data_IF_072783370551
#
_entry.id   IF_072783370551
#
_cell.length_a   1.000
_cell.length_b   1.000
_cell.length_c   1.000
_cell.angle_alpha   90.00
_cell.angle_beta   90.00
_cell.angle_gamma   90.00
#
_symmetry.space_group_name_H-M   'P 1'
#
loop_
_entity.id
_entity.type
_entity.pdbx_description
1 polymer ?
#
# COMPACT_ATOMS: atom_id res chain seq x y z
N UNK A 1 -7.29 -38.42 -1.03
CA UNK A 1 -6.36 -37.81 0.12
C UNK A 1 -5.64 -37.15 -0.20
N UNK A 2 -6.05 -35.52 -0.28
CA UNK A 2 -4.69 -34.67 -0.25
C UNK A 2 -4.28 -34.44 1.24
N UNK A 3 -3.16 -34.75 1.15
CA UNK A 3 -2.43 -34.19 2.74
C UNK A 3 -1.72 -32.48 2.53
N UNK A 4 -2.89 -31.50 3.39
CA UNK A 4 -2.87 -30.36 3.72
C UNK A 4 -1.21 -30.08 4.04
N UNK A 5 -0.78 -29.67 3.51
CA UNK A 5 1.02 -29.03 3.99
C UNK A 5 0.30 -28.29 4.65
N UNK A 6 0.55 -27.98 6.04
CA UNK A 6 0.60 -26.58 6.97
C UNK A 6 1.84 -25.73 6.68
N UNK A 7 1.30 -24.42 6.28
CA UNK A 7 2.86 -23.43 6.32
C UNK A 7 4.13 -23.62 7.11
N UNK A 8 4.94 -23.73 6.75
CA UNK A 8 6.26 -23.78 7.32
C UNK A 8 6.65 -22.49 7.79
N UNK A 9 6.75 -22.08 9.44
CA UNK A 9 7.28 -20.86 10.18
C UNK A 9 8.50 -20.44 9.37
N UNK A 10 8.15 -19.25 9.24
CA UNK A 10 9.80 -18.63 8.51
C UNK A 10 11.01 -18.61 9.70
N UNK A 11 12.38 -19.31 8.70
CA UNK A 11 13.81 -19.87 9.69
C UNK A 11 13.79 -18.88 10.89
N UNK A 12 14.02 -17.62 10.30
CA UNK A 12 13.85 -16.87 11.82
C UNK A 12 13.09 -16.47 12.15
N UNK A 13 12.34 -17.01 12.63
CA UNK A 13 10.81 -17.09 14.09
C UNK A 13 10.71 -18.34 14.57
N UNK A 14 11.67 -19.53 14.11
CA UNK A 14 12.41 -20.75 14.04
C UNK A 14 13.63 -20.72 15.47
N UNK A 15 14.56 -19.59 14.62
CA UNK A 15 15.83 -19.04 15.30
C UNK A 15 15.72 -18.23 16.58
N UNK A 16 14.60 -17.32 16.52
CA UNK A 16 13.81 -16.82 17.76
C UNK A 16 13.04 -17.70 18.93
N UNK A 17 12.74 -18.75 18.70
CA UNK A 17 12.13 -19.84 19.43
C UNK A 17 13.23 -20.70 20.24
N UNK A 18 14.59 -20.51 19.36
CA UNK A 18 15.65 -21.47 20.00
C UNK A 18 16.64 -20.53 20.79
N UNK A 19 16.85 -19.53 20.72
CA UNK A 19 17.58 -18.62 21.77
C UNK A 19 16.55 -17.68 22.71
N UNK A 20 16.20 -18.44 23.77
CA UNK A 20 15.88 -17.75 24.98
C UNK A 20 16.66 -17.28 26.00
N UNK A 21 16.85 -15.92 26.22
CA UNK A 21 17.12 -15.56 27.85
C UNK A 21 16.23 -14.70 28.51
N UNK A 22 15.82 -15.58 29.32
CA UNK A 22 16.30 -15.51 30.43
C UNK A 22 14.98 -14.65 31.15
N UNK A 23 14.00 -14.51 30.26
CA UNK A 23 12.45 -13.83 31.51
C UNK A 23 11.68 -15.14 30.27
N UNK A 24 10.67 -15.80 31.94
CA UNK A 24 9.43 -16.57 31.91
C UNK A 24 8.50 -15.84 31.21
N UNK A 25 8.42 -15.83 29.84
CA UNK A 25 7.36 -15.38 28.71
C UNK A 25 6.16 -16.66 29.27
N UNK A 26 5.76 -16.07 30.26
CA UNK A 26 4.19 -16.64 30.59
C UNK A 26 3.64 -16.59 29.54
N UNK A 27 3.61 -17.16 28.71
CA UNK A 27 2.69 -18.14 27.83
C UNK A 27 0.93 -18.05 28.69
N UNK A 28 0.21 -17.23 28.93
CA UNK A 28 -0.87 -17.19 29.08
C UNK A 28 -1.88 -18.06 28.81
N UNK A 29 -0.99 -19.81 28.89
CA UNK A 29 -1.84 -20.68 28.34
C UNK A 29 -3.22 -20.54 29.33
N UNK A 30 -4.49 -20.40 28.40
CA UNK A 30 -5.62 -19.85 28.82
C UNK A 30 -6.29 -21.42 29.26
N UNK A 31 -5.97 -21.94 30.44
CA UNK A 31 -6.48 -23.28 30.52
C UNK A 31 -8.35 -23.69 29.83
N UNK A 32 -8.18 -24.36 28.53
CA UNK A 32 -9.72 -23.99 27.97
C UNK A 32 -10.46 -25.43 28.56
N UNK A 33 -10.63 -25.83 29.55
CA UNK A 33 -11.95 -26.21 30.33
C UNK A 33 -13.03 -25.55 30.68
N UNK A 34 -14.25 -25.50 30.04
CA UNK A 34 -15.50 -24.38 30.23
C UNK A 34 -15.92 -23.58 29.54
N UNK A 35 -16.93 -24.17 28.65
CA UNK A 35 -17.81 -23.74 27.43
C UNK A 35 -18.79 -22.80 27.80
N UNK A 36 -18.42 -21.46 28.41
CA UNK A 36 -19.16 -19.70 28.28
C UNK A 36 -17.97 -18.83 27.47
N UNK A 37 -18.58 -18.84 26.04
CA UNK A 37 -17.52 -17.77 25.20
C UNK A 37 -16.22 -17.04 25.67
N UNK A 38 -14.69 -17.79 25.26
CA UNK A 38 -13.51 -17.02 25.00
C UNK A 38 -13.76 -15.86 24.85
N UNK A 39 -14.76 -15.39 23.79
CA UNK A 39 -14.84 -13.97 23.10
C UNK A 39 -15.33 -13.12 23.85
N UNK A 40 -16.51 -13.09 24.59
CA UNK A 40 -16.89 -11.94 25.44
C UNK A 40 -15.82 -11.66 26.39
N UNK A 41 -15.24 -12.69 27.38
CA UNK A 41 -14.35 -12.39 28.37
C UNK A 41 -12.98 -11.98 27.35
N UNK A 42 -12.52 -12.05 26.41
CA UNK A 42 -11.37 -11.00 25.47
C UNK A 42 -11.92 -10.16 25.28
N UNK A 43 -12.98 -9.46 25.08
CA UNK A 43 -13.86 -8.51 24.76
C UNK A 43 -13.68 -7.46 25.83
N UNK A 44 -14.42 -7.94 26.92
CA UNK A 44 -13.89 -7.09 27.84
C UNK A 44 -12.76 -7.23 28.45
N UNK A 45 -11.76 -7.83 28.06
CA UNK A 45 -10.73 -7.37 28.92
C UNK A 45 -9.63 -6.20 27.59
N UNK A 46 -9.87 -6.25 26.22
CA UNK A 46 -9.60 -5.41 25.27
C UNK A 46 -10.20 -4.07 25.74
N UNK A 47 -11.96 -4.27 26.10
CA UNK A 47 -12.10 -3.18 26.03
C UNK A 47 -11.88 -1.96 27.37
N UNK A 48 -11.52 -2.89 28.61
CA UNK A 48 -10.63 -2.62 29.34
C UNK A 48 -9.22 -1.61 29.23
N UNK A 49 -8.84 -1.70 28.23
CA UNK A 49 -7.42 -1.39 27.53
C UNK A 49 -7.71 -0.40 27.08
N UNK A 50 -8.80 -0.28 26.28
CA UNK A 50 -9.10 1.06 25.77
C UNK A 50 -9.69 0.92 23.99
N UNK A 51 -9.59 -0.50 23.89
CA UNK A 51 -10.45 -0.51 22.10
C UNK A 51 -11.85 -0.99 22.11
N UNK A 52 -12.28 -0.48 21.14
CA UNK A 52 -13.04 -0.68 21.01
C UNK A 52 -13.91 -1.55 19.84
N UNK A 53 -14.77 -2.72 20.71
CA UNK A 53 -15.39 -4.32 19.71
C UNK A 53 -16.00 -4.12 19.32
N UNK A 54 -16.28 -5.04 18.14
CA UNK A 54 -17.37 -5.51 17.51
C UNK A 54 -17.60 -6.74 17.32
N UNK A 55 -18.91 -7.65 17.06
CA UNK A 55 -18.88 -8.99 16.81
C UNK A 55 -18.96 -9.06 15.16
N UNK A 56 -18.04 -10.17 14.90
CA UNK A 56 -18.26 -10.49 13.81
C UNK A 56 -18.38 -11.91 13.16
N UNK A 57 -19.06 -12.06 11.93
CA UNK A 57 -19.86 -13.75 11.60
C UNK A 57 -18.09 -14.34 11.16
N UNK A 58 -18.97 -15.44 10.53
CA UNK A 58 -17.63 -16.53 10.04
C UNK A 58 -16.94 -15.71 8.48
N UNK A 59 -17.96 -15.00 7.85
CA UNK A 59 -17.54 -14.34 6.82
C UNK A 59 -16.48 -13.15 7.20
N UNK A 60 -16.25 -12.91 8.58
CA UNK A 60 -15.35 -11.55 8.99
C UNK A 60 -16.55 -10.08 8.94
N UNK A 61 -18.23 -10.43 8.89
CA UNK A 61 -18.69 -9.43 8.60
C UNK A 61 -19.04 -8.89 10.09
N UNK A 62 -19.07 -7.61 10.14
CA UNK A 62 -19.93 -6.77 11.48
C UNK A 62 -21.55 -7.68 11.98
N UNK A 63 -21.96 -7.70 12.97
CA UNK A 63 -23.33 -8.09 13.69
C UNK A 63 -23.36 -6.56 13.84
N UNK A 64 -24.49 -6.58 13.34
CA UNK A 64 -25.34 -4.88 13.55
C UNK A 64 -24.32 -3.96 12.85
N UNK A 65 -25.10 -2.50 13.10
CA UNK A 65 -24.15 -1.52 13.07
C UNK A 65 -23.23 -1.48 13.70
N UNK A 66 -21.91 -1.14 13.28
CA UNK A 66 -20.99 -0.70 13.58
C UNK A 66 -20.64 0.54 14.05
N UNK A 67 -21.02 1.85 13.29
CA UNK A 67 -20.44 3.08 12.94
C UNK A 67 -20.43 3.95 14.12
N UNK A 68 -21.25 3.53 14.93
CA UNK A 68 -21.44 4.45 16.66
C UNK A 68 -20.16 3.57 17.03
N UNK A 69 -19.57 2.74 16.93
CA UNK A 69 -18.60 1.82 17.78
C UNK A 69 -17.17 2.65 16.97
N UNK A 70 -17.25 3.54 16.17
CA UNK A 70 -16.21 4.45 15.79
C UNK A 70 -16.03 5.92 16.64
N UNK A 71 -17.00 6.30 17.34
CA UNK A 71 -17.03 7.21 18.18
C UNK A 71 -17.18 6.72 19.73
N UNK A 72 -18.03 6.06 19.80
CA UNK A 72 -17.77 5.47 21.47
C UNK A 72 -17.37 3.92 21.33
N UNK A 73 -16.49 3.59 23.09
CA UNK A 73 -16.19 2.44 23.23
C UNK A 73 -17.65 1.90 23.48
N UNK A 74 -18.03 0.77 23.00
CA UNK A 74 -19.52 -0.16 23.49
C UNK A 74 -19.08 -0.71 24.86
N UNK A 75 -20.95 -0.34 25.30
CA UNK A 75 -21.20 -0.97 27.11
C UNK A 75 -20.56 -1.98 27.06
N UNK A 76 -20.26 -3.08 28.40
CA UNK A 76 -20.25 -4.38 28.68
C UNK A 76 -21.45 -5.32 28.62
N UNK A 77 -22.86 -3.92 28.90
CA UNK A 77 -24.27 -4.81 28.14
C UNK A 77 -24.62 -5.04 26.78
N UNK A 78 -23.77 -4.11 25.98
CA UNK A 78 -24.25 -3.72 24.41
C UNK A 78 -22.90 -5.10 23.90
N UNK A 79 -22.00 -5.12 24.55
CA UNK A 79 -20.98 -6.32 24.17
C UNK A 79 -21.74 -7.65 24.34
N UNK A 80 -22.18 -7.81 25.77
CA UNK A 80 -22.45 -9.38 25.92
C UNK A 80 -23.92 -9.69 25.16
N UNK A 81 -24.89 -8.67 24.80
CA UNK A 81 -26.13 -8.63 23.90
C UNK A 81 -25.55 -9.02 22.56
N UNK A 82 -24.64 -8.24 22.12
CA UNK A 82 -23.98 -8.65 20.43
C UNK A 82 -23.26 -9.85 20.10
N UNK A 83 -22.56 -10.05 21.40
CA UNK A 83 -21.34 -11.53 21.27
C UNK A 83 -22.45 -12.31 21.89
N UNK A 84 -23.83 -12.40 22.13
CA UNK A 84 -24.78 -13.43 22.32
C UNK A 84 -25.88 -13.83 21.41
N UNK A 85 -25.11 -13.06 20.14
CA UNK A 85 -25.60 -13.47 18.78
C UNK A 85 -25.38 -14.62 18.91
N UNK A 86 -26.20 -15.71 17.98
CA UNK A 86 -25.87 -17.26 17.21
C UNK A 86 -24.79 -17.01 16.19
N UNK A 87 -24.52 -15.85 15.96
CA UNK A 87 -23.79 -15.61 14.32
C UNK A 87 -22.36 -15.06 14.35
N UNK A 88 -22.23 -14.66 15.80
CA UNK A 88 -21.16 -13.97 16.69
C UNK A 88 -20.01 -14.95 17.17
N UNK A 89 -19.63 -15.36 15.45
CA UNK A 89 -18.24 -16.39 16.03
C UNK A 89 -16.61 -15.79 16.04
N UNK A 90 -16.90 -14.75 16.23
CA UNK A 90 -15.35 -13.67 16.66
C UNK A 90 -15.97 -12.14 16.96
N UNK A 91 -15.03 -11.67 17.49
CA UNK A 91 -14.72 -10.28 17.55
C UNK A 91 -13.35 -9.26 16.21
N UNK A 92 -13.73 -8.18 16.32
CA UNK A 92 -12.63 -7.24 15.78
C UNK A 92 -12.47 -6.08 16.43
N UNK A 93 -11.49 -5.56 16.41
CA UNK A 93 -11.02 -3.71 16.89
C UNK A 93 -11.33 -2.94 15.98
N UNK A 94 -12.26 -2.26 16.35
CA UNK A 94 -12.57 -0.60 15.65
C UNK A 94 -11.03 -0.10 15.72
N UNK A 95 -10.14 0.38 14.51
CA UNK A 95 -9.30 1.13 14.49
C UNK A 95 -9.29 2.60 14.48
N UNK A 96 -8.39 3.26 14.38
CA UNK A 96 -8.40 4.44 14.91
C UNK A 96 -8.26 5.45 16.37
N UNK A 97 -9.17 6.51 16.28
CA UNK A 97 -8.54 7.68 17.73
C UNK A 97 -9.43 6.58 18.51
N UNK A 98 -10.94 5.99 18.27
CA UNK A 98 -12.05 5.22 19.13
C UNK A 98 -10.94 4.39 20.36
N UNK A 99 -10.04 4.00 19.64
CA UNK A 99 -9.13 2.48 20.02
C UNK A 99 -7.74 3.05 20.16
N UNK A 100 -7.78 4.19 20.70
CA UNK A 100 -6.13 4.91 21.17
C UNK A 100 -5.09 5.27 19.78
N UNK A 101 -5.69 5.46 18.72
CA UNK A 101 -5.36 5.29 17.58
C UNK A 101 -4.16 4.15 17.11
N UNK A 102 -4.91 3.13 17.35
CA UNK A 102 -4.12 1.82 16.50
C UNK A 102 -4.93 2.17 15.64
N UNK A 103 -3.89 1.42 14.98
CA UNK A 103 -3.39 1.67 13.16
C UNK A 103 -2.64 -0.10 12.43
N UNK A 104 -3.48 -0.93 12.10
CA UNK A 104 -3.23 -2.13 11.44
C UNK A 104 -2.47 -2.17 10.13
N UNK A 105 -1.64 -2.76 9.96
CA UNK A 105 -0.74 -3.09 8.28
C UNK A 105 -1.66 -4.17 8.34
N UNK A 106 -2.38 -4.57 7.66
CA UNK A 106 -3.02 -6.14 6.78
C UNK A 106 -1.97 -6.13 5.49
N UNK A 107 -1.22 -7.47 5.86
CA UNK A 107 -0.82 -8.09 4.87
C UNK A 107 -1.85 -9.61 4.53
N UNK A 108 -2.16 -9.51 2.76
CA UNK A 108 -2.83 -10.52 2.29
C UNK A 108 -1.71 -11.31 1.28
N UNK A 109 -1.10 -12.09 1.96
CA UNK A 109 -0.27 -13.29 1.31
C UNK A 109 -0.98 -14.41 0.57
N UNK A 110 -2.06 -14.30 0.46
CA UNK A 110 -2.70 -15.18 -0.48
C UNK A 110 -3.03 -14.38 -1.86
N UNK A 111 -3.10 -13.60 -1.93
CA UNK A 111 -3.09 -12.09 -3.48
C UNK A 111 -0.98 -11.85 -3.51
N UNK A 112 0.00 -12.41 -2.96
CA UNK A 112 0.97 -12.61 -3.67
C UNK A 112 1.51 -14.08 -4.25
N UNK A 113 1.70 -13.49 -5.64
CA UNK A 113 2.36 -14.39 -6.46
C UNK A 113 3.84 -15.07 -5.99
N UNK A 114 4.63 -14.13 -5.14
CA UNK A 114 6.37 -14.44 -5.20
C UNK A 114 6.24 -15.12 -4.11
N UNK A 115 5.28 -15.20 -3.40
CA UNK A 115 5.26 -16.21 -1.91
C UNK A 115 6.74 -15.40 -0.83
N UNK A 116 6.88 -14.09 -1.11
CA UNK A 116 7.78 -13.70 -0.50
C UNK A 116 7.70 -12.03 0.07
N UNK A 117 6.13 -11.50 -0.22
CA UNK A 117 5.02 -10.54 0.23
C UNK A 117 5.85 -10.14 1.95
N UNK A 118 5.73 -11.02 2.90
CA UNK A 118 5.85 -10.76 3.84
C UNK A 118 7.28 -10.59 4.58
N UNK A 119 8.20 -11.76 4.20
CA UNK A 119 9.48 -11.49 4.03
C UNK A 119 10.21 -10.02 3.39
N UNK A 120 9.70 -9.66 2.17
CA UNK A 120 10.54 -8.37 1.41
C UNK A 120 9.85 -7.33 2.39
N UNK A 121 9.06 -6.99 3.40
CA UNK A 121 8.10 -6.24 3.58
C UNK A 121 8.89 -6.07 5.44
N UNK A 122 9.37 -7.34 6.15
CA UNK A 122 10.14 -7.19 7.05
C UNK A 122 11.73 -6.94 6.54
N UNK A 123 12.14 -7.36 5.55
CA UNK A 123 13.26 -7.04 5.93
C UNK A 123 14.00 -5.45 5.10
N UNK A 124 12.98 -4.91 4.64
CA UNK A 124 12.76 -3.35 3.85
C UNK A 124 12.97 -2.73 5.12
N UNK A 125 11.65 -3.26 6.34
CA UNK A 125 11.87 -2.46 7.41
C UNK A 125 13.07 -2.41 8.45
N UNK A 126 13.59 -3.58 8.52
CA UNK A 126 14.61 -3.99 9.12
C UNK A 126 15.78 -3.54 8.36
N UNK A 127 15.94 -2.87 7.29
CA UNK A 127 16.77 -1.84 6.86
C UNK A 127 17.05 -1.09 7.40
N UNK A 128 15.47 -0.41 7.16
CA UNK A 128 15.49 1.26 7.72
C UNK A 128 15.50 1.22 9.25
N UNK A 129 15.07 0.40 9.82
CA UNK A 129 14.98 0.76 11.73
C UNK A 129 14.96 -0.94 12.14
N UNK A 130 15.81 -1.85 12.60
CA UNK A 130 15.65 -3.15 13.00
C UNK A 130 14.66 -2.77 14.14
N UNK A 131 15.00 -1.70 15.69
CA UNK A 131 14.13 -1.66 16.73
C UNK A 131 12.70 -2.02 16.25
N UNK A 132 12.61 -1.13 14.89
CA UNK A 132 11.04 -0.99 15.17
C UNK A 132 10.37 -2.29 14.99
N UNK A 133 10.85 -3.14 13.96
CA UNK A 133 10.19 -4.74 14.67
C UNK A 133 10.33 -5.49 15.49
N UNK A 134 11.09 -4.73 16.48
CA UNK A 134 10.69 -5.53 17.90
C UNK A 134 9.19 -5.12 18.69
N UNK A 135 9.02 -3.58 18.69
CA UNK A 135 8.14 -3.02 19.07
C UNK A 135 6.44 -3.13 18.61
N UNK A 136 6.51 -3.75 17.80
CA UNK A 136 5.37 -4.62 16.84
C UNK A 136 4.58 -5.29 17.18
N UNK A 137 3.14 -5.36 17.53
CA UNK A 137 2.02 -6.65 17.55
C UNK A 137 2.15 -7.22 16.54
N UNK A 138 3.10 -8.77 16.27
CA UNK A 138 2.17 -8.94 14.89
C UNK A 138 1.40 -10.31 15.31
N UNK A 139 -0.11 -10.58 14.16
CA UNK A 139 -0.59 -11.64 14.49
C UNK A 139 -0.71 -12.31 12.56
N UNK A 140 -1.03 -13.60 13.06
CA UNK A 140 -1.15 -13.90 11.79
C UNK A 140 -2.85 -14.04 11.72
N UNK A 141 -3.39 -14.00 10.49
CA UNK A 141 -4.45 -13.90 10.20
C UNK A 141 -4.91 -15.06 9.60
N UNK A 142 -6.52 -15.76 9.40
CA UNK A 142 -6.78 -16.97 9.02
C UNK A 142 -6.84 -17.50 7.56
N UNK A 143 -6.18 -16.31 7.10
CA UNK A 143 -5.71 -16.81 5.36
C UNK A 143 -4.54 -16.72 5.48
N UNK A 144 -3.61 -16.75 6.41
CA UNK A 144 -2.30 -17.36 6.29
C UNK A 144 -1.25 -15.73 6.52
N UNK A 145 -1.90 -14.74 6.13
CA UNK A 145 -1.83 -13.32 5.65
C UNK A 145 -0.99 -12.87 7.52
N UNK A 146 -0.88 -11.71 7.71
CA UNK A 146 -0.32 -10.99 9.02
C UNK A 146 -0.95 -9.56 8.99
N UNK A 147 -1.20 -9.43 10.40
CA UNK A 147 -1.77 -8.27 10.72
C UNK A 147 -0.86 -7.83 11.66
N UNK A 148 0.18 -6.45 10.99
CA UNK A 148 1.12 -5.84 11.98
C UNK A 148 0.39 -4.36 12.96
N UNK A 149 0.74 -4.66 14.21
CA UNK A 149 -0.56 -3.15 14.97
C UNK A 149 0.12 -2.86 15.90
N UNK A 150 0.28 -1.09 15.75
CA UNK A 150 0.88 -0.04 16.18
C UNK A 150 -0.13 0.82 16.37
N UNK A 151 0.42 1.71 17.69
CA UNK A 151 -0.54 2.98 17.98
C UNK A 151 0.39 4.13 17.41
N UNK A 152 -0.63 5.72 16.79
CA UNK A 152 0.26 6.62 15.90
C UNK A 152 -0.24 7.49 15.98
N UNK A 153 -0.20 8.77 16.93
CA UNK A 153 -1.00 9.93 16.69
C UNK A 153 -1.10 10.22 15.24
N UNK A 154 -0.41 9.71 14.54
CA UNK A 154 -0.69 10.44 13.09
C UNK A 154 -1.28 9.21 12.34
N UNK A 155 -1.98 8.35 12.86
CA UNK A 155 -2.51 7.26 12.35
C UNK A 155 -3.83 7.94 11.44
N UNK A 156 -3.86 7.53 10.17
CA UNK A 156 -4.49 8.50 8.96
C UNK A 156 -6.23 7.56 8.89
N UNK A 157 -6.76 7.80 8.08
CA UNK A 157 -7.61 6.67 7.33
C UNK A 157 -7.36 5.11 6.67
N UNK A 158 -7.95 4.09 6.37
CA UNK A 158 -7.52 2.74 5.59
C UNK A 158 -7.25 3.76 4.43
N UNK A 159 -5.74 2.85 4.05
CA UNK A 159 -5.29 3.59 2.83
C UNK A 159 -4.42 2.20 2.08
N UNK A 160 -4.40 2.08 1.10
CA UNK A 160 -4.42 0.75 -0.17
C UNK A 160 -3.18 1.08 -0.27
N UNK A 161 -1.57 0.42 0.23
CA UNK A 161 -0.68 0.55 0.15
C UNK A 161 0.17 -0.26 -0.98
N UNK A 162 -0.26 -1.20 -1.37
CA UNK A 162 0.56 -2.01 -2.03
C UNK A 162 -0.60 -3.03 -3.00
N UNK A 163 -0.54 -3.36 -4.15
CA UNK A 163 -1.45 -4.34 -4.91
C UNK A 163 -0.47 -4.59 -6.10
N UNK A 164 -1.39 -6.00 -6.65
CA UNK A 164 -0.46 -6.08 -8.21
C UNK A 164 -1.94 -6.14 -9.29
N UNK A 165 -1.60 -6.41 -10.51
CA UNK A 165 -2.45 -6.80 -11.61
C UNK A 165 -3.25 -8.37 -11.44
N UNK A 166 -4.16 -8.40 -11.32
CA UNK A 166 -4.62 -9.96 -11.76
C UNK A 166 -3.83 -10.81 -12.81
N UNK A 167 -4.10 -11.99 -12.70
CA UNK A 167 -3.25 -12.86 -13.57
C UNK A 167 -4.58 -13.26 -14.54
N UNK A 168 -3.98 -13.29 -15.82
CA UNK A 168 -4.66 -13.83 -16.94
C UNK A 168 -6.00 -14.83 -16.25
N UNK A 169 -5.43 -15.68 -15.79
CA UNK A 169 -6.17 -17.00 -14.81
C UNK A 169 -7.34 -15.84 -13.73
N UNK A 170 -6.77 -15.18 -12.71
CA UNK A 170 -7.77 -14.70 -12.35
C UNK A 170 -8.58 -14.11 -13.01
N UNK A 171 -8.47 -13.22 -14.28
CA UNK A 171 -9.14 -12.29 -14.57
C UNK A 171 -9.74 -12.97 -15.88
N UNK A 172 -9.45 -14.34 -16.10
CA UNK A 172 -10.78 -15.08 -16.79
C UNK A 172 -11.49 -15.83 -15.46
N UNK A 173 -11.16 -15.54 -14.71
CA UNK A 173 -12.19 -16.23 -13.15
C UNK A 173 -13.35 -15.03 -12.76
N UNK A 174 -12.57 -13.78 -12.75
CA UNK A 174 -12.96 -12.63 -12.28
C UNK A 174 -13.11 -11.20 -13.51
N UNK A 175 -13.71 -10.79 -14.35
CA UNK A 175 -12.97 -10.23 -15.22
C UNK A 175 -12.96 -8.74 -14.53
N UNK A 176 -13.95 -8.46 -14.12
CA UNK A 176 -14.07 -6.80 -13.55
C UNK A 176 -13.06 -6.71 -12.62
N UNK A 177 -12.33 -7.66 -11.89
CA UNK A 177 -11.24 -7.59 -10.89
C UNK A 177 -9.95 -7.48 -11.75
N UNK A 178 -9.56 -6.58 -11.74
CA UNK A 178 -8.05 -6.15 -12.43
C UNK A 178 -6.94 -6.23 -11.64
N UNK A 179 -7.09 -6.02 -10.20
CA UNK A 179 -5.91 -5.88 -9.59
C UNK A 179 -6.20 -6.73 -8.12
N UNK A 180 -5.34 -7.21 -7.04
CA UNK A 180 -5.67 -7.45 -5.49
C UNK A 180 -4.11 -6.68 -4.89
N UNK A 181 -4.95 -6.48 -3.76
CA UNK A 181 -4.52 -5.36 -2.83
C UNK A 181 -3.95 -6.17 -1.95
N UNK A 182 -2.45 -6.45 -1.75
CA UNK A 182 -1.36 -6.85 -1.41
C UNK A 182 -1.08 -6.36 0.20
N UNK A 183 -1.38 -5.22 0.50
CA UNK A 183 -1.14 -4.14 1.87
C UNK A 183 -1.82 -3.09 2.07
N UNK A 184 -2.66 -3.15 3.13
CA UNK A 184 -3.69 -2.38 3.03
C UNK A 184 -3.08 -1.34 5.27
N UNK A 185 -3.50 -0.58 5.12
CA UNK A 185 -3.91 0.09 6.44
C UNK A 185 -5.45 0.41 6.86
N UNK A 186 -5.55 -0.59 8.43
CA UNK A 186 -6.62 -0.29 9.02
C UNK A 186 -6.87 0.77 10.21
N UNK A 187 -7.32 1.98 9.99
CA UNK A 187 -7.25 3.16 10.62
C UNK A 187 -8.72 3.79 11.25
N UNK A 188 -8.52 5.19 10.83
CA UNK A 188 -10.02 5.63 11.40
C UNK A 188 -11.01 5.16 9.85
N UNK A 189 -12.06 4.63 10.56
CA UNK A 189 -13.11 4.12 9.89
C UNK A 189 -13.02 2.99 8.88
N UNK A 190 -11.98 2.22 9.76
CA UNK A 190 -11.71 0.73 9.33
C UNK A 190 -11.63 -0.12 11.22
N UNK A 191 -11.75 -1.42 10.54
CA UNK A 191 -12.09 -2.61 11.62
C UNK A 191 -10.99 -3.72 11.47
N UNK A 192 -10.06 -4.50 12.53
CA UNK A 192 -9.45 -5.31 12.22
C UNK A 192 -9.75 -6.87 13.02
N UNK A 193 -9.95 -8.09 12.52
CA UNK A 193 -10.65 -9.15 13.08
C UNK A 193 -9.07 -9.59 14.25
N UNK A 194 -9.39 -9.63 15.21
CA UNK A 194 -8.20 -10.15 16.28
C UNK A 194 -8.41 -11.62 17.22
N UNK A 195 -7.75 -11.79 17.73
CA UNK A 195 -7.49 -13.18 18.74
C UNK A 195 -8.43 -12.90 19.75
N UNK A 196 -9.19 -13.49 20.21
CA UNK A 196 -9.05 -15.23 19.93
C UNK A 196 -10.05 -15.88 18.73
N UNK A 197 -10.33 -15.07 18.01
CA UNK A 197 -11.57 -15.24 16.93
C UNK A 197 -10.58 -16.55 16.34
N UNK A 198 -11.22 -17.42 16.19
CA UNK A 198 -10.88 -18.49 15.10
C UNK A 198 -9.58 -18.34 13.63
N UNK A 199 -8.59 -19.03 13.55
CA UNK A 199 -7.92 -18.78 12.78
C UNK A 199 -7.30 -17.41 12.80
N UNK A 200 -7.16 -16.71 13.77
CA UNK A 200 -6.45 -15.89 14.20
C UNK A 200 -5.11 -16.21 15.18
N UNK A 201 -4.10 -15.81 15.53
CA UNK A 201 -3.02 -16.13 16.08
C UNK A 201 -1.77 -14.90 16.86
N UNK A 202 -1.82 -14.41 17.38
CA UNK A 202 -0.37 -13.31 17.95
C UNK A 202 0.50 -14.77 17.78
N UNK A 203 1.23 -13.56 17.18
CA UNK A 203 2.82 -14.64 16.81
C UNK A 203 4.00 -13.59 17.57
N UNK A 204 4.05 -12.11 17.97
CA UNK A 204 4.87 -11.35 18.21
C UNK A 204 4.08 -10.32 19.19
N UNK A 205 4.56 -9.94 20.64
CA UNK A 205 3.82 -8.80 21.39
C UNK A 205 2.66 -9.03 22.02
N UNK A 206 1.86 -8.07 22.84
CA UNK A 206 0.76 -8.48 23.65
C UNK A 206 -0.10 -7.25 22.97
N UNK A 207 -1.26 -8.03 22.66
CA UNK A 207 -2.19 -7.00 22.18
C UNK A 207 -3.17 -6.00 23.29
N UNK A 208 -2.92 -6.41 24.46
CA UNK A 208 -3.45 -5.71 25.54
C UNK A 208 -2.37 -4.62 25.60
N UNK A 209 -1.52 -3.74 24.99
CA UNK A 209 0.15 -3.43 25.27
C UNK A 209 0.66 -2.75 23.74
N UNK A 210 0.10 -2.55 23.00
CA UNK A 210 -0.31 -2.18 21.76
C UNK A 210 1.13 -0.70 21.95
N UNK A 211 2.47 -0.85 21.48
CA UNK A 211 3.25 0.08 21.37
C UNK A 211 2.84 1.28 20.76
N UNK A 212 3.06 2.59 21.19
CA UNK A 212 2.94 3.70 20.49
C UNK A 212 4.29 4.12 19.90
N UNK A 213 4.45 4.61 18.63
CA UNK A 213 5.67 4.90 17.28
C UNK A 213 5.38 5.96 17.02
N UNK A 214 6.56 6.80 16.80
CA UNK A 214 6.73 7.80 16.04
C UNK A 214 6.06 7.87 14.83
N UNK A 215 5.69 9.38 14.53
CA UNK A 215 5.43 9.59 12.83
C UNK A 215 6.40 9.26 12.14
N UNK A 216 7.25 9.59 12.07
CA UNK A 216 8.70 9.38 11.56
C UNK A 216 9.07 7.72 11.16
N UNK A 217 8.73 6.55 12.44
CA UNK A 217 8.70 4.90 12.16
C UNK A 217 7.48 4.79 11.43
N UNK A 218 6.20 5.21 11.61
CA UNK A 218 5.42 5.40 10.41
C UNK A 218 5.39 5.03 9.20
N UNK A 219 5.69 6.74 9.35
CA UNK A 219 6.51 6.53 7.55
C UNK A 219 7.77 5.82 7.06
N UNK A 220 8.44 5.04 8.07
CA UNK A 220 9.24 4.01 7.30
C UNK A 220 7.97 3.00 6.99
N UNK A 221 7.23 2.65 7.79
CA UNK A 221 6.06 1.33 8.08
C UNK A 221 5.63 1.62 6.40
N UNK A 222 4.87 2.19 6.26
CA UNK A 222 4.33 2.93 5.28
C UNK A 222 5.40 3.10 3.84
N UNK A 223 5.98 3.18 3.97
CA UNK A 223 6.87 3.93 2.67
C UNK A 223 7.59 2.36 2.33
N UNK A 224 8.26 1.71 3.36
CA UNK A 224 8.31 0.13 2.95
C UNK A 224 7.11 -0.81 2.23
N UNK A 225 5.89 -0.23 3.25
CA UNK A 225 5.05 -0.99 2.23
C UNK A 225 4.56 -0.54 0.98
N UNK A 226 4.63 0.72 0.48
CA UNK A 226 4.29 1.46 -1.23
C UNK A 226 5.70 0.61 -1.78
N UNK A 227 7.02 -0.07 -1.42
CA UNK A 227 7.95 -0.19 -2.42
C UNK A 227 7.38 -1.52 -2.75
N UNK A 228 6.91 -2.83 -2.45
CA UNK A 228 6.03 -3.36 -2.60
C UNK A 228 5.08 -3.49 -3.91
N UNK A 229 4.08 -2.58 -4.16
CA UNK A 229 3.59 -1.93 -4.78
C UNK A 229 3.43 -2.23 -6.24
N UNK A 230 3.01 -3.24 -7.15
CA UNK A 230 3.15 -3.41 -8.66
C UNK A 230 2.23 -3.19 -9.33
N UNK A 231 1.70 -2.46 -9.01
CA UNK A 231 0.31 -1.65 -9.85
C UNK A 231 0.02 -0.07 -9.83
N UNK A 232 0.25 0.98 -10.79
CA UNK A 232 -0.18 1.64 -11.02
C UNK A 232 -1.27 1.96 -11.97
N UNK A 233 -2.54 2.69 -11.67
CA UNK A 233 -3.63 3.30 -12.24
C UNK A 233 -3.34 4.26 -13.03
N UNK A 234 -2.72 4.12 -14.52
CA UNK A 234 -2.00 5.38 -15.23
C UNK A 234 -3.15 5.61 -15.53
N UNK A 235 -3.55 7.23 -15.43
CA UNK A 235 -4.51 7.82 -15.74
C UNK A 235 -4.08 8.74 -17.25
N UNK A 236 -4.61 7.97 -18.25
CA UNK A 236 -4.52 8.66 -19.61
C UNK A 236 -4.96 10.11 -19.51
N UNK A 237 -4.40 11.41 -19.62
CA UNK A 237 -5.20 12.96 -19.43
C UNK A 237 -6.45 12.59 -20.51
N UNK A 238 -7.55 12.56 -19.43
CA UNK A 238 -8.66 13.49 -19.90
C UNK A 238 -8.62 14.17 -21.25
N UNK A 239 -8.90 13.35 -22.45
CA UNK A 239 -9.35 14.09 -23.71
C UNK A 239 -8.29 13.15 -24.99
N UNK A 240 -7.19 12.46 -24.77
CA UNK A 240 -6.40 11.89 -25.70
C UNK A 240 -7.26 10.75 -26.34
N UNK A 241 -7.70 11.20 -27.02
CA UNK A 241 -8.61 10.34 -28.51
C UNK A 241 -6.95 9.52 -28.78
N UNK A 242 -7.08 8.36 -28.77
CA UNK A 242 -5.90 7.69 -29.56
C UNK A 242 -6.58 6.92 -30.81
N UNK A 243 -6.51 8.21 -31.52
CA UNK A 243 -6.64 8.11 -33.04
C UNK A 243 -6.07 7.08 -33.83
N UNK A 244 -6.41 6.13 -34.29
CA UNK A 244 -5.70 5.08 -35.17
C UNK A 244 -4.63 5.65 -35.40
N UNK A 245 -3.12 5.66 -35.85
CA UNK A 245 -1.89 6.38 -36.18
C UNK A 245 -1.48 5.39 -37.11
N UNK A 246 -0.63 6.25 -38.19
CA UNK A 246 -0.19 5.18 -39.10
C UNK A 246 1.53 4.72 -38.10
N UNK A 247 1.69 3.37 -38.74
CA UNK A 247 2.54 2.92 -37.80
C UNK A 247 4.33 3.72 -38.18
N UNK A 248 4.43 4.73 -39.00
CA UNK A 248 5.65 5.01 -38.99
C UNK A 248 5.34 6.92 -38.46
N UNK A 249 4.18 7.03 -37.62
CA UNK A 249 4.20 8.67 -36.97
C UNK A 249 4.42 8.19 -35.34
N UNK A 250 5.59 8.80 -35.06
CA UNK A 250 5.81 8.67 -33.46
C UNK A 250 5.56 10.18 -32.59
N UNK A 251 4.81 10.50 -32.25
CA UNK A 251 4.17 11.66 -31.44
C UNK A 251 5.53 12.33 -30.70
N UNK A 252 5.41 13.67 -30.57
CA UNK A 252 6.32 14.08 -29.34
C UNK A 252 6.09 13.89 -28.26
N UNK A 253 5.35 13.26 -27.72
CA UNK A 253 4.91 13.18 -26.30
C UNK A 253 5.36 11.63 -26.16
N UNK A 254 5.05 10.37 -27.39
CA UNK A 254 5.42 9.04 -27.30
C UNK A 254 6.71 9.09 -27.63
N UNK A 255 7.22 9.85 -28.26
CA UNK A 255 9.20 9.86 -27.99
C UNK A 255 9.80 10.34 -26.74
N UNK A 256 8.96 11.35 -26.20
CA UNK A 256 9.66 11.79 -25.20
C UNK A 256 9.27 10.58 -23.89
N UNK A 257 7.99 9.60 -23.90
CA UNK A 257 8.45 8.76 -23.21
C UNK A 257 9.16 7.82 -23.19
N UNK A 258 9.79 7.48 -24.68
CA UNK A 258 11.04 6.37 -24.60
C UNK A 258 12.33 7.03 -24.29
N UNK A 259 12.65 8.26 -24.81
CA UNK A 259 13.77 8.90 -24.45
C UNK A 259 14.30 10.58 -23.43
N UNK A 260 12.75 10.29 -23.25
CA UNK A 260 13.16 11.69 -22.25
C UNK A 260 13.53 11.61 -20.47
N UNK A 261 14.29 12.23 -20.48
CA UNK A 261 15.01 12.13 -18.97
C UNK A 261 13.88 12.60 -17.95
N UNK A 262 13.21 12.10 -17.59
CA UNK A 262 11.91 12.51 -16.30
C UNK A 262 12.81 12.71 -15.13
N UNK A 263 14.39 12.31 -15.10
CA UNK A 263 14.43 12.14 -13.36
C UNK A 263 15.40 13.52 -13.33
N UNK A 264 15.83 13.86 -14.34
CA UNK A 264 16.57 15.11 -14.58
C UNK A 264 15.95 16.38 -14.47
N UNK A 265 14.74 16.03 -15.39
CA UNK A 265 13.41 16.79 -15.64
C UNK A 265 13.03 17.24 -13.80
N UNK A 266 12.59 15.95 -12.98
CA UNK A 266 12.47 16.29 -11.78
C UNK A 266 12.99 16.98 -10.87
N UNK A 267 14.63 16.80 -11.11
CA UNK A 267 15.69 17.33 -10.28
C UNK A 267 15.59 18.84 -10.57
N UNK A 268 15.43 19.28 -11.79
CA UNK A 268 15.28 20.64 -12.48
C UNK A 268 14.02 21.39 -11.54
N UNK A 269 13.57 20.69 -11.11
CA UNK A 269 12.17 21.18 -10.92
C UNK A 269 11.96 21.17 -8.98
N UNK A 270 13.40 20.73 -8.24
CA UNK A 270 13.62 21.18 -7.07
C UNK A 270 13.68 19.80 -6.50
N UNK A 271 12.96 18.34 -7.01
CA UNK A 271 13.01 17.31 -6.26
C UNK A 271 14.37 16.67 -6.37
N UNK A 272 15.04 15.53 -5.28
CA UNK A 272 15.81 14.93 -4.58
C UNK A 272 15.82 14.04 -4.86
N UNK A 273 16.70 13.35 -5.21
CA UNK A 273 17.30 11.55 -5.31
C UNK A 273 17.46 10.64 -4.00
N UNK A 274 16.81 10.45 -3.40
CA UNK A 274 17.18 10.11 -1.97
C UNK A 274 17.30 8.27 -1.94
N UNK A 275 17.42 7.92 -3.67
CA UNK A 275 18.01 6.51 -3.38
C UNK A 275 17.79 5.89 -4.80
N UNK A 276 18.34 4.63 -4.52
CA UNK A 276 17.92 3.53 -5.79
C UNK A 276 17.26 2.20 -5.16
N UNK A 277 16.11 1.22 -5.37
CA UNK A 277 15.88 0.03 -5.17
C UNK A 277 14.81 -0.63 -6.38
N UNK A 278 14.91 -1.95 -6.49
CA UNK A 278 14.41 -2.52 -7.44
C UNK A 278 13.94 -1.71 -8.91
N UNK A 279 14.48 -1.37 -9.48
CA UNK A 279 14.34 -1.05 -10.35
C UNK A 279 13.51 0.19 -10.27
N UNK A 280 13.53 1.14 -9.61
CA UNK A 280 12.91 2.65 -8.99
C UNK A 280 13.75 3.53 -7.98
N UNK A 281 13.94 5.01 -9.22
CA UNK A 281 14.56 5.85 -7.90
C UNK A 281 13.84 6.14 -7.15
N UNK A 282 13.94 6.40 -5.98
CA UNK A 282 13.04 6.98 -5.04
C UNK A 282 13.54 8.58 -4.84
N UNK A 283 12.44 9.30 -4.74
CA UNK A 283 12.40 11.12 -5.22
C UNK A 283 11.58 11.82 -3.62
N UNK A 284 12.09 12.95 -3.08
CA UNK A 284 11.75 13.28 -2.33
C UNK A 284 11.56 14.96 -2.77
N UNK A 285 10.14 14.94 -2.80
CA UNK A 285 9.51 16.68 -2.84
C UNK A 285 10.53 18.02 -2.88
N UNK A 286 10.64 19.30 -3.64
CA UNK A 286 10.68 20.11 -2.95
C UNK A 286 9.90 20.70 -1.36
N UNK A 287 10.65 21.68 -1.02
CA UNK A 287 10.30 22.28 0.62
C UNK A 287 10.62 21.20 1.81
N UNK A 288 9.97 21.47 2.68
CA UNK A 288 9.86 20.89 3.92
C UNK A 288 8.98 19.34 4.06
N UNK A 289 9.81 18.54 4.27
CA UNK A 289 9.17 17.11 4.31
C UNK A 289 9.92 16.64 5.33
N UNK A 290 9.33 16.10 6.60
CA UNK A 290 9.65 14.46 7.26
C UNK A 290 9.99 13.64 6.97
N UNK A 291 8.91 13.19 5.74
CA UNK A 291 8.80 12.27 4.83
C UNK A 291 10.88 11.68 4.00
N UNK A 292 10.72 10.60 4.57
CA UNK A 292 12.26 9.65 3.99
C UNK A 292 11.97 10.33 2.34
N UNK A 293 10.63 9.94 1.56
CA UNK A 293 10.40 10.12 0.24
C UNK A 293 9.34 10.59 0.00
N UNK A 294 8.80 11.01 -1.49
CA UNK A 294 7.50 11.63 -1.72
C UNK A 294 7.04 11.00 -2.76
N UNK A 295 7.99 10.43 -3.29
CA UNK A 295 7.78 9.30 -4.65
C UNK A 295 8.85 8.56 -5.18
N UNK A 296 8.18 7.90 -6.21
CA UNK A 296 9.34 7.01 -6.70
C UNK A 296 9.22 7.01 -8.53
N UNK A 297 10.10 6.60 -9.28
CA UNK A 297 10.04 6.70 -10.85
C UNK A 297 10.51 4.69 -11.00
N UNK A 298 9.57 4.39 -11.46
CA UNK A 298 9.43 3.17 -11.57
C UNK A 298 9.94 2.76 -13.03
N UNK A 299 11.22 2.24 -13.65
CA UNK A 299 11.75 2.33 -14.86
C UNK A 299 11.15 1.03 -15.16
N UNK A 300 10.59 0.34 -14.92
CA UNK A 300 10.30 -1.40 -15.63
C UNK A 300 8.50 -0.51 -16.49
N UNK A 301 7.75 0.30 -15.47
CA UNK A 301 6.41 0.79 -15.62
C UNK A 301 6.83 2.38 -16.93
N UNK A 302 8.09 2.74 -16.54
CA UNK A 302 8.34 4.63 -17.34
C UNK A 302 6.89 5.19 -16.35
N UNK A 303 6.71 5.26 -15.12
CA UNK A 303 5.81 5.36 -14.68
C UNK A 303 6.70 6.54 -12.90
N UNK A 304 6.34 7.70 -13.07
CA UNK A 304 6.56 8.59 -12.04
C UNK A 304 5.01 8.61 -10.97
N UNK A 305 5.55 8.34 -9.54
CA UNK A 305 4.26 7.93 -8.35
C UNK A 305 4.80 8.96 -7.57
N UNK A 306 3.31 9.64 -7.09
CA UNK A 306 3.76 11.00 -6.00
C UNK A 306 2.84 10.00 -4.34
N UNK A 307 3.09 9.85 -3.76
CA UNK A 307 2.31 9.75 -2.80
C UNK A 307 2.51 10.57 -1.92
N UNK A 308 2.80 12.18 -1.93
CA UNK A 308 2.88 13.61 -1.39
C UNK A 308 1.41 14.40 -1.56
N UNK A 309 0.45 14.63 -0.89
CA UNK A 309 -0.39 15.58 -1.22
C UNK A 309 -0.17 17.08 -1.72
N UNK A 310 0.99 17.20 -1.20
CA UNK A 310 1.77 18.93 -1.48
C UNK A 310 2.66 18.45 -2.83
N UNK A 311 1.96 18.63 -3.61
CA UNK A 311 2.92 18.53 -5.12
C UNK A 311 1.11 18.88 -6.10
N UNK A 312 1.83 19.21 -6.74
CA UNK A 312 1.04 19.56 -8.73
C UNK A 312 0.59 18.23 -8.48
N UNK A 313 1.00 17.10 -8.69
CA UNK A 313 0.53 15.66 -8.90
C UNK A 313 -0.01 14.82 -7.85
N UNK A 314 -1.25 14.14 -8.05
CA UNK A 314 -1.87 13.70 -7.28
C UNK A 314 -1.89 12.16 -6.76
N UNK A 315 -1.78 12.32 -5.67
CA UNK A 315 -1.11 11.26 -4.94
C UNK A 315 -2.02 9.69 -4.98
N UNK A 316 -1.18 8.62 -5.26
CA UNK A 316 -1.27 7.55 -5.70
C UNK A 316 -1.36 7.47 -7.03
N UNK A 317 -1.17 8.16 -8.34
CA UNK A 317 -1.54 8.30 -9.43
C UNK A 317 -0.09 7.91 -9.86
N UNK A 318 0.01 7.21 -11.69
CA UNK A 318 1.29 6.86 -11.92
C UNK A 318 1.22 8.05 -13.09
N UNK A 319 2.36 8.95 -13.36
CA UNK A 319 2.38 9.52 -14.16
C UNK A 319 3.69 9.39 -15.64
N UNK A 320 3.47 9.21 -17.05
CA UNK A 320 4.75 8.94 -17.67
C UNK A 320 5.33 10.31 -18.03
N UNK A 321 6.80 9.85 -18.25
CA UNK A 321 7.22 11.03 -18.90
C UNK A 321 6.91 12.30 -19.07
N UNK A 322 6.21 12.06 -20.23
CA UNK A 322 5.42 13.53 -21.09
C UNK A 322 4.41 13.61 -20.16
N UNK A 323 3.79 13.01 -19.17
CA UNK A 323 2.66 14.09 -18.33
C UNK A 323 3.74 14.55 -17.04
N UNK A 324 4.62 13.65 -16.85
CA UNK A 324 5.63 14.76 -15.85
C UNK A 324 5.88 15.86 -16.28
N UNK A 325 6.34 15.91 -17.75
CA UNK A 325 7.04 17.34 -18.35
C UNK A 325 5.49 18.09 -18.69
N UNK A 326 4.36 17.40 -18.80
CA UNK A 326 3.15 18.50 -19.32
C UNK A 326 2.99 19.44 -17.94
N UNK A 327 3.02 18.79 -16.79
CA UNK A 327 3.14 19.31 -15.68
C UNK A 327 3.70 20.80 -15.36
N UNK A 328 4.82 20.13 -15.38
CA UNK A 328 6.13 20.84 -14.63
C UNK A 328 6.44 21.98 -15.90
N UNK A 329 6.37 21.81 -17.07
CA UNK A 329 6.93 22.70 -18.39
C UNK A 329 5.86 23.58 -18.74
N UNK A 330 4.43 22.56 -18.65
CA UNK A 330 3.31 23.26 -19.47
C UNK A 330 2.44 23.56 -19.00
N UNK A 331 2.60 23.43 -17.70
CA UNK A 331 0.72 23.58 -16.36
C UNK A 331 -0.15 22.86 -16.71
N UNK A 332 0.14 21.95 -17.09
CA UNK A 332 -0.67 21.31 -17.98
C UNK A 332 -1.35 21.14 -19.06
N UNK A 333 -0.92 21.67 -19.97
CA UNK A 333 -1.49 22.07 -21.23
C UNK A 333 -0.62 20.98 -22.24
N UNK A 334 -1.56 19.89 -22.38
CA UNK A 334 -0.58 18.75 -24.12
C UNK A 334 -0.50 19.34 -25.04
N UNK A 335 -1.54 20.37 -25.47
CA UNK A 335 -0.75 21.40 -26.64
C UNK A 335 0.01 22.41 -26.82
N UNK A 336 0.56 22.75 -25.65
CA UNK A 336 1.89 23.43 -25.36
C UNK A 336 3.34 22.19 -25.23
N UNK A 337 2.99 21.34 -24.86
CA UNK A 337 3.54 20.48 -24.15
C UNK A 337 3.83 19.60 -25.89
N UNK A 338 3.41 19.49 -26.67
CA UNK A 338 3.50 18.68 -27.99
C UNK A 338 4.37 19.89 -29.00
N UNK A 339 3.86 21.25 -28.65
CA UNK A 339 4.80 22.34 -29.93
C UNK A 339 5.97 22.48 -28.97
N UNK A 340 6.36 22.06 -27.56
CA UNK A 340 7.58 22.54 -26.91
C UNK A 340 8.21 21.31 -27.57
N UNK A 341 8.11 20.34 -26.93
CA UNK A 341 8.49 18.41 -27.58
C UNK A 341 8.90 18.32 -28.95
N UNK A 342 8.17 19.32 -29.61
CA UNK A 342 8.37 19.40 -31.12
C UNK A 342 10.04 20.29 -31.47
N UNK A 343 9.90 21.34 -30.48
CA UNK A 343 10.82 22.19 -31.19
C UNK A 343 12.23 21.58 -30.24
N UNK A 344 12.09 20.73 -29.04
CA UNK A 344 13.52 20.23 -28.84
C UNK A 344 13.80 19.02 -29.60
N UNK A 345 12.92 18.50 -31.09
CA UNK A 345 13.36 17.46 -31.55
C UNK A 345 12.78 16.16 -31.19
N UNK A 346 11.69 16.13 -30.53
CA UNK A 346 11.19 14.90 -30.14
C UNK A 346 9.85 14.59 -31.44
N UNK A 347 9.60 13.64 -31.87
CA UNK A 347 8.66 13.14 -32.50
C UNK A 347 9.30 12.94 -33.88
N UNK A 348 9.01 12.10 -34.75
CA UNK A 348 9.01 11.80 -36.16
C UNK A 348 8.05 12.59 -37.05
N UNK A 349 8.69 13.62 -38.05
CA UNK A 349 7.95 14.38 -39.44
C UNK A 349 8.46 13.60 -40.45
N UNK A 350 6.87 12.95 -41.32
CA UNK A 350 7.20 11.92 -42.22
C UNK A 350 7.19 13.40 -42.91
N UNK A 351 8.62 13.76 -44.08
CA UNK A 351 8.36 14.58 -45.11
C UNK A 351 8.87 16.06 -44.72
N UNK A 352 10.30 16.48 -44.75
CA UNK A 352 11.01 17.24 -45.17
C UNK A 352 10.44 17.29 -46.64
N UNK A 353 9.58 17.58 -47.30
CA UNK A 353 9.10 18.56 -48.75
C UNK A 353 10.86 19.42 -49.21
N UNK A 354 11.22 18.52 -50.03
CA UNK A 354 12.10 18.89 -50.55
C UNK A 354 11.74 20.32 -51.49
N UNK A 355 11.66 21.26 -51.18
CA UNK A 355 11.40 22.39 -51.90
C UNK A 355 12.36 22.70 -53.14
N UNK A 356 11.83 21.87 -54.47
CA UNK A 356 12.46 21.96 -55.68
C UNK A 356 12.03 23.66 -55.94
N UNK A 357 13.48 24.31 -56.04
CA UNK A 357 13.30 25.09 -56.66
C UNK A 357 13.36 25.22 -57.97
N UNK A 358 12.58 25.96 -59.00
CA UNK A 358 12.46 26.09 -60.30
C UNK A 358 14.13 26.29 -60.88
N UNK A 359 14.66 26.12 -61.55
CA UNK A 359 15.95 26.39 -62.35
C UNK A 359 15.38 27.19 -63.39
N UNK A 360 15.90 28.60 -63.30
CA UNK A 360 15.78 29.36 -64.87
C UNK A 360 16.49 28.81 -65.55
N UNK A 361 16.67 28.53 -66.90
CA UNK A 361 17.47 28.61 -67.87
C UNK A 361 18.34 29.96 -68.24
N UNK A 362 19.43 30.46 -68.09
CA UNK A 362 20.12 31.47 -68.58
C UNK A 362 20.05 31.12 -70.17
N UNK A 363 18.85 32.44 -71.27
CA UNK A 363 19.20 31.86 -72.55
C UNK A 363 20.13 32.33 -73.21
N UNK A 364 20.59 31.45 -73.97
CA UNK A 364 21.74 32.14 -75.32
C UNK A 364 21.51 31.23 -76.81
#
# INVERSE_FOLDING_TARGET
>A
MSKTERPVLPIWLLERLKIGTGRENLVCELNYEGMESNLLKSAFELRAHGYSIIAVDDQKRSIGEWRQCTAEIATKSALESILGNPRATGIAVVCGAVSGNLEVIDIDVKNDITGRLYQDFIAAIGQKDPKLLDILVIAQTRSGGFHLLYRCAAAGRNEILARRPTTDAERKAKPKQMVKVLIETRANGGYAVVAPTEGYRLLQGNLLEVSNITAAQRSILLDCARTLNQYQSVTLAPGLQLRPRPPAYLSPLDDYDQRGDVIDLLVKHGWSVVGYKNNRTLLKRPGDSEKFRSGDYNHELGLFSVFSTSTEFEPGRGYRPYAVYTMLECGGDFKEAVRQLSRQGYGLSNGKKQNHYPTRTPGH
#
